data_IF_320578488990
#
_entry.id   IF_320578488990
#
_cell.length_a   1.000
_cell.length_b   1.000
_cell.length_c   1.000
_cell.angle_alpha   90.00
_cell.angle_beta   90.00
_cell.angle_gamma   90.00
#
_symmetry.space_group_name_H-M   'P 1'
#
loop_
_entity.id
_entity.type
_entity.pdbx_description
1 polymer ?
#
# COMPACT_ATOMS: atom_id res chain seq x y z
N UNK A 1 -16.05 6.68 4.12
CA UNK A 1 -17.06 7.59 4.42
C UNK A 1 -16.80 9.53 4.81
N UNK A 2 -16.00 9.69 5.97
CA UNK A 2 -15.32 10.83 5.60
C UNK A 2 -14.00 11.53 5.23
N UNK A 3 -13.66 10.41 4.56
CA UNK A 3 -12.08 10.70 3.40
C UNK A 3 -12.54 11.81 2.27
N UNK A 4 -13.76 11.16 1.53
CA UNK A 4 -14.25 12.00 0.52
C UNK A 4 -15.23 13.07 1.24
N UNK A 5 -15.16 13.66 2.02
CA UNK A 5 -15.98 15.07 2.10
C UNK A 5 -14.57 15.94 2.35
N UNK A 6 -13.89 15.87 3.10
CA UNK A 6 -12.32 16.27 3.15
C UNK A 6 -11.75 16.47 1.87
N UNK A 7 -11.83 15.76 0.72
CA UNK A 7 -11.82 16.05 -0.49
C UNK A 7 -11.94 16.86 -1.42
N UNK A 8 -13.22 17.15 -0.67
CA UNK A 8 -14.61 18.22 -1.68
C UNK A 8 -14.18 19.93 -0.88
N UNK A 9 -13.11 19.81 0.30
CA UNK A 9 -13.04 21.42 0.12
C UNK A 9 -11.89 21.96 -0.18
N UNK A 10 -10.61 20.82 -0.20
CA UNK A 10 -9.02 21.15 -0.59
C UNK A 10 -9.34 21.57 -2.15
N UNK A 11 -8.55 22.64 -2.58
CA UNK A 11 -8.46 22.63 -3.85
C UNK A 11 -7.58 21.54 -4.69
N UNK A 12 -6.49 20.54 -3.96
CA UNK A 12 -5.94 19.71 -4.01
C UNK A 12 -7.19 18.68 -5.18
N UNK A 13 -8.00 18.54 -4.41
CA UNK A 13 -9.50 17.77 -4.74
C UNK A 13 -10.04 18.38 -6.55
N UNK A 14 -9.32 19.54 -6.96
CA UNK A 14 -10.29 19.81 -8.27
C UNK A 14 -9.52 19.61 -9.04
N UNK A 15 -7.86 19.30 -8.89
CA UNK A 15 -6.84 18.37 -9.70
C UNK A 15 -6.99 17.09 -10.17
N UNK A 16 -7.31 16.14 -8.89
CA UNK A 16 -7.86 15.19 -8.99
C UNK A 16 -8.81 14.86 -9.79
N UNK A 17 -9.90 15.94 -9.91
CA UNK A 17 -11.21 15.43 -10.41
C UNK A 17 -10.69 16.06 -12.26
N UNK A 18 -9.74 16.47 -12.34
CA UNK A 18 -9.14 16.63 -14.18
C UNK A 18 -8.99 15.58 -14.36
N UNK A 19 -8.27 14.31 -13.14
CA UNK A 19 -7.69 13.38 -14.10
C UNK A 19 -8.85 11.58 -13.95
N UNK A 20 -9.85 12.43 -13.52
CA UNK A 20 -11.15 11.42 -13.60
C UNK A 20 -11.32 10.31 -14.36
N UNK A 21 -10.82 10.44 -15.64
CA UNK A 21 -10.86 9.63 -17.18
C UNK A 21 -9.50 8.52 -17.18
N UNK A 22 -8.38 9.40 -16.62
CA UNK A 22 -6.92 8.31 -16.51
C UNK A 22 -7.46 7.32 -15.07
N UNK A 23 -8.12 7.62 -13.66
CA UNK A 23 -8.64 6.51 -12.87
C UNK A 23 -9.47 5.99 -13.31
N UNK A 24 -10.76 6.52 -14.38
CA UNK A 24 -11.31 5.41 -14.84
C UNK A 24 -10.70 4.56 -15.54
N UNK A 25 -9.69 4.19 -16.48
CA UNK A 25 -8.41 3.98 -16.95
C UNK A 25 -7.80 2.89 -16.37
N UNK A 26 -7.61 3.42 -15.47
CA UNK A 26 -6.91 2.51 -14.16
C UNK A 26 -7.51 1.99 -13.78
N UNK A 27 -9.40 1.92 -13.42
CA UNK A 27 -10.09 0.80 -12.55
C UNK A 27 -10.80 0.13 -13.86
N UNK A 28 -10.41 0.46 -15.11
CA UNK A 28 -11.28 -0.85 -15.98
C UNK A 28 -10.13 -1.67 -16.06
N UNK A 29 -8.46 -1.18 -16.54
CA UNK A 29 -7.25 -2.14 -16.41
C UNK A 29 -7.08 -2.96 -15.01
N UNK A 30 -7.56 -2.54 -13.93
CA UNK A 30 -7.86 -3.34 -13.06
C UNK A 30 -8.63 -4.26 -13.02
N UNK A 31 -10.10 -4.21 -13.12
CA UNK A 31 -10.90 -4.72 -12.97
C UNK A 31 -10.39 -5.77 -14.32
N UNK A 32 -10.01 -5.74 -15.34
CA UNK A 32 -9.88 -6.80 -16.43
C UNK A 32 -8.88 -7.77 -15.90
N UNK A 33 -7.34 -7.05 -15.29
CA UNK A 33 -6.18 -7.84 -13.94
C UNK A 33 -6.77 -8.70 -13.24
N UNK A 34 -7.74 -7.86 -12.41
CA UNK A 34 -8.33 -8.93 -11.26
C UNK A 34 -9.24 -9.72 -11.51
N UNK A 35 -9.69 -9.79 -13.07
CA UNK A 35 -10.74 -10.99 -13.32
C UNK A 35 -9.98 -11.77 -14.09
N UNK A 36 -9.06 -11.86 -14.84
CA UNK A 36 -7.74 -12.63 -15.22
C UNK A 36 -6.72 -13.26 -14.22
N UNK A 37 -7.01 -12.79 -12.70
CA UNK A 37 -6.37 -13.43 -12.22
C UNK A 37 -6.85 -14.64 -11.86
N UNK A 38 -8.31 -14.68 -12.12
CA UNK A 38 -9.03 -16.25 -11.94
C UNK A 38 -8.40 -17.22 -12.91
N UNK A 39 -7.91 -16.99 -14.30
CA UNK A 39 -7.54 -18.04 -14.98
C UNK A 39 -6.60 -19.15 -14.63
N UNK A 40 -5.31 -18.67 -13.48
CA UNK A 40 -4.90 -19.79 -12.84
C UNK A 40 -5.17 -20.46 -12.24
N UNK A 41 -6.57 -20.28 -11.62
CA UNK A 41 -7.42 -21.27 -10.56
C UNK A 41 -8.35 -21.76 -11.66
N UNK A 42 -8.85 -21.26 -12.41
CA UNK A 42 -9.72 -21.96 -13.93
C UNK A 42 -9.04 -23.16 -14.16
N UNK A 43 -7.66 -23.01 -15.18
CA UNK A 43 -6.77 -23.46 -15.20
C UNK A 43 -6.58 -24.94 -14.86
N UNK A 44 -6.48 -24.78 -13.40
CA UNK A 44 -5.85 -25.73 -12.23
C UNK A 44 -7.27 -26.47 -12.18
N UNK A 45 -8.36 -25.65 -12.13
CA UNK A 45 -9.78 -26.69 -11.73
C UNK A 45 -10.27 -27.38 -13.19
N UNK A 46 -9.36 -26.98 -14.52
CA UNK A 46 -9.59 -27.98 -15.44
C UNK A 46 -8.79 -28.89 -15.77
N UNK A 47 -7.49 -28.59 -15.54
CA UNK A 47 -6.60 -29.68 -15.35
C UNK A 47 -7.35 -31.09 -14.64
N UNK A 48 -7.04 -30.72 -13.67
CA UNK A 48 -7.43 -31.90 -12.76
C UNK A 48 -9.09 -32.59 -12.55
N UNK A 49 -9.83 -31.49 -12.96
CA UNK A 49 -11.52 -32.62 -13.13
C UNK A 49 -11.04 -33.10 -14.65
N UNK A 50 -10.86 -32.18 -15.84
CA UNK A 50 -11.39 -32.49 -17.26
C UNK A 50 -9.89 -32.86 -17.76
N UNK A 51 -9.05 -32.81 -17.66
CA UNK A 51 -7.91 -33.47 -18.23
C UNK A 51 -7.04 -34.35 -17.66
N UNK A 52 -6.85 -34.68 -16.33
CA UNK A 52 -6.41 -36.47 -15.64
C UNK A 52 -7.80 -36.83 -15.99
N UNK A 53 -8.82 -37.00 -16.17
CA UNK A 53 -10.06 -37.73 -16.51
C UNK A 53 -9.96 -38.04 -17.79
N UNK A 54 -9.87 -37.24 -18.52
CA UNK A 54 -9.80 -37.18 -20.58
C UNK A 54 -8.46 -37.88 -20.58
N UNK A 55 -7.73 -37.86 -19.77
CA UNK A 55 -6.01 -38.49 -20.52
C UNK A 55 -5.50 -37.83 -21.68
N UNK A 56 -6.84 -37.02 -22.22
CA UNK A 56 -6.74 -35.95 -23.24
C UNK A 56 -5.54 -35.16 -24.00
N UNK A 57 -4.33 -35.25 -24.43
CA UNK A 57 -3.23 -34.46 -24.84
C UNK A 57 -3.75 -32.81 -25.42
N UNK A 58 -4.62 -33.00 -26.40
CA UNK A 58 -5.16 -32.07 -26.94
C UNK A 58 -5.77 -31.15 -26.56
N UNK A 59 -6.46 -31.52 -25.52
CA UNK A 59 -7.46 -30.50 -24.25
C UNK A 59 -6.17 -30.06 -23.34
N UNK A 60 -5.52 -30.61 -23.46
CA UNK A 60 -4.36 -29.92 -22.59
C UNK A 60 -3.79 -28.87 -22.93
N UNK A 61 -3.12 -29.36 -24.57
CA UNK A 61 -2.53 -28.18 -24.71
C UNK A 61 -3.06 -26.41 -25.29
N UNK A 62 -4.46 -26.81 -25.90
CA UNK A 62 -5.44 -26.28 -25.86
C UNK A 62 -5.74 -25.14 -24.26
N UNK A 63 -5.90 -25.97 -23.80
CA UNK A 63 -6.38 -25.03 -22.31
C UNK A 63 -4.90 -24.51 -22.04
N UNK A 64 -3.59 -25.09 -22.22
CA UNK A 64 -2.51 -24.10 -21.71
C UNK A 64 -2.17 -23.22 -22.91
N UNK A 65 -2.30 -23.35 -23.86
CA UNK A 65 -2.52 -22.09 -25.31
C UNK A 65 -3.47 -20.74 -24.32
N UNK A 66 -4.55 -21.06 -24.09
CA UNK A 66 -5.44 -20.02 -23.66
C UNK A 66 -4.99 -19.38 -22.65
N UNK A 67 -4.77 -20.43 -21.56
CA UNK A 67 -3.96 -20.09 -20.14
C UNK A 67 -2.88 -19.01 -20.46
N UNK A 68 -1.65 -19.34 -21.52
CA UNK A 68 -0.84 -18.58 -21.76
C UNK A 68 -1.24 -17.85 -22.22
N UNK A 69 -2.13 -17.32 -23.49
CA UNK A 69 -2.86 -16.04 -23.85
C UNK A 69 -3.00 -14.67 -22.73
N UNK A 70 -4.38 -15.91 -21.54
CA UNK A 70 -4.94 -14.91 -20.64
C UNK A 70 -3.83 -14.42 -20.04
N UNK A 71 -2.58 -15.14 -19.73
CA UNK A 71 -1.73 -14.35 -18.84
C UNK A 71 -0.92 -13.22 -19.80
N UNK A 72 -1.05 -13.78 -20.54
CA UNK A 72 0.02 -12.60 -21.38
C UNK A 72 -0.75 -11.39 -21.02
N UNK A 73 -2.34 -11.34 -21.56
CA UNK A 73 -3.25 -10.01 -21.23
C UNK A 73 -3.10 -9.44 -20.35
N UNK A 74 -3.25 -10.44 -19.19
CA UNK A 74 -3.43 -9.78 -17.94
C UNK A 74 -1.64 -9.16 -17.54
N UNK A 75 -1.28 -9.39 -18.01
CA UNK A 75 0.50 -8.76 -17.79
C UNK A 75 0.66 -7.68 -18.58
N UNK A 76 -0.09 -7.35 -19.84
CA UNK A 76 -0.13 -6.24 -20.73
C UNK A 76 -1.09 -5.38 -20.11
N UNK A 77 -2.10 -5.61 -19.42
CA UNK A 77 -2.95 -5.43 -18.06
C UNK A 77 -2.42 -4.05 -17.09
N UNK A 78 -1.80 -5.33 -16.53
CA UNK A 78 -0.85 -4.72 -14.74
C UNK A 78 0.02 -3.89 -15.62
N UNK A 79 1.35 -3.65 -16.86
CA UNK A 79 1.91 -2.97 -17.47
C UNK A 79 1.30 -1.45 -17.33
N UNK A 80 0.14 -1.82 -18.71
CA UNK A 80 -0.51 -0.45 -18.62
C UNK A 80 -0.81 0.45 -17.37
N UNK A 81 -1.30 -0.24 -16.79
CA UNK A 81 -2.12 0.32 -15.30
C UNK A 81 -1.15 0.83 -14.64
N UNK A 82 0.09 -0.01 -14.29
CA UNK A 82 1.15 0.95 -13.79
C UNK A 82 1.91 2.30 -14.52
N UNK A 83 2.10 2.06 -15.90
CA UNK A 83 2.46 3.13 -16.85
C UNK A 83 1.05 4.20 -16.18
N UNK A 84 0.26 4.23 -16.55
CA UNK A 84 -1.23 5.35 -16.10
C UNK A 84 -0.78 5.44 -15.14
N UNK A 85 -0.75 4.90 -13.57
CA UNK A 85 0.04 5.42 -12.52
C UNK A 85 1.25 6.52 -12.18
N UNK A 86 2.43 5.56 -12.88
CA UNK A 86 2.93 6.48 -12.63
C UNK A 86 3.17 7.85 -13.59
N UNK A 87 2.50 7.88 -15.30
CA UNK A 87 2.00 9.44 -15.40
C UNK A 87 1.36 10.04 -14.69
N UNK A 88 -0.06 9.64 -14.23
CA UNK A 88 -0.95 10.77 -13.52
C UNK A 88 0.19 11.41 -12.15
N UNK A 89 1.17 10.37 -11.37
CA UNK A 89 2.10 10.49 -10.57
C UNK A 89 2.94 12.27 -11.03
N UNK A 90 3.29 11.98 -12.36
CA UNK A 90 4.43 13.16 -12.63
C UNK A 90 3.09 14.27 -12.58
N UNK A 91 2.26 14.26 -13.83
CA UNK A 91 1.17 14.97 -14.18
C UNK A 91 0.75 15.80 -12.15
N UNK A 92 0.55 15.43 -11.50
CA UNK A 92 -0.07 15.52 -10.05
C UNK A 92 1.55 16.21 -9.85
N UNK A 93 2.48 15.79 -9.81
CA UNK A 93 3.82 16.24 -9.40
C UNK A 93 4.52 17.67 -10.18
N UNK A 94 4.31 17.75 -11.21
CA UNK A 94 4.10 18.90 -12.42
C UNK A 94 3.63 20.08 -11.52
N UNK A 95 2.02 19.75 -11.38
CA UNK A 95 0.92 21.01 -10.93
C UNK A 95 1.03 21.19 -9.37
N UNK A 96 1.85 20.82 -8.98
CA UNK A 96 2.00 20.81 -7.79
C UNK A 96 3.25 21.43 -6.99
N UNK A 97 4.57 21.19 -8.07
CA UNK A 97 5.61 20.97 -7.56
C UNK A 97 5.84 23.01 -7.60
N UNK A 98 5.79 23.82 -8.84
CA UNK A 98 5.30 24.89 -9.14
C UNK A 98 4.37 25.61 -7.90
N UNK A 99 3.64 24.73 -6.98
CA UNK A 99 2.87 25.63 -6.35
C UNK A 99 3.42 25.53 -4.93
N UNK A 100 4.34 24.53 -4.77
CA UNK A 100 4.72 24.29 -3.82
C UNK A 100 6.23 25.20 -3.68
N UNK A 101 6.74 25.37 -4.76
CA UNK A 101 7.96 26.00 -5.11
C UNK A 101 7.56 27.96 -4.39
N UNK A 102 6.61 27.76 -4.90
CA UNK A 102 5.92 29.68 -4.48
C UNK A 102 6.02 29.84 -3.16
N UNK A 103 5.23 28.82 -2.21
CA UNK A 103 4.22 28.57 -1.41
C UNK A 103 5.60 28.20 -0.27
N UNK A 104 6.69 27.30 -0.69
CA UNK A 104 7.73 27.23 0.36
C UNK A 104 9.11 28.41 0.18
N UNK A 105 9.10 28.92 -0.94
CA UNK A 105 9.84 30.54 -1.47
C UNK A 105 9.41 31.56 -0.01
N UNK A 106 7.73 31.94 -0.33
CA UNK A 106 7.02 32.72 0.70
C UNK A 106 7.32 32.40 2.02
N UNK A 107 7.39 30.99 2.72
CA UNK A 107 7.48 31.01 3.53
C UNK A 107 8.85 30.92 4.68
N UNK A 108 9.87 30.77 3.08
CA UNK A 108 11.44 30.61 3.94
C UNK A 108 11.65 32.60 3.73
N UNK A 109 10.76 33.15 3.47
CA UNK A 109 10.66 34.75 3.34
C UNK A 109 9.71 35.70 4.67
N UNK A 110 8.96 34.43 5.45
CA UNK A 110 8.42 34.83 6.45
C UNK A 110 9.10 34.45 7.83
N UNK A 111 10.38 34.00 7.66
CA UNK A 111 11.28 33.59 8.71
C UNK A 111 11.36 31.82 9.19
N UNK A 112 10.50 31.19 8.63
CA UNK A 112 10.18 29.50 8.57
C UNK A 112 11.21 28.81 7.96
N UNK A 113 12.46 29.44 7.57
CA UNK A 113 13.52 28.27 6.36
C UNK A 113 13.40 27.24 6.71
N UNK A 114 12.77 26.57 8.26
CA UNK A 114 13.45 25.15 8.18
C UNK A 114 11.82 24.47 6.91
N UNK A 115 10.67 25.27 7.27
CA UNK A 115 9.54 24.60 6.28
C UNK A 115 9.88 24.04 4.93
N UNK A 116 10.71 25.07 3.89
CA UNK A 116 10.50 24.91 2.21
C UNK A 116 10.95 23.48 2.15
N UNK A 117 12.12 23.40 2.72
CA UNK A 117 13.52 21.83 2.50
C UNK A 117 12.07 20.71 2.69
N UNK A 118 11.35 21.12 3.88
CA UNK A 118 10.08 19.72 4.37
C UNK A 118 9.04 19.58 3.71
N UNK A 119 8.72 20.68 2.13
CA UNK A 119 7.48 20.85 1.64
C UNK A 119 8.33 19.95 0.66
N UNK A 120 9.61 19.86 -0.06
CA UNK A 120 10.01 19.31 -1.29
C UNK A 120 10.20 17.62 -0.64
N UNK A 121 10.46 17.48 0.55
CA UNK A 121 10.55 16.08 1.08
C UNK A 121 9.65 15.22 1.15
N UNK A 122 8.21 16.40 1.73
CA UNK A 122 6.95 15.65 1.94
C UNK A 122 5.94 15.56 0.58
N UNK A 123 6.55 16.21 -0.57
CA UNK A 123 6.29 16.23 -1.81
C UNK A 123 6.65 14.86 -2.77
N UNK A 124 7.75 14.49 -2.23
CA UNK A 124 8.54 13.06 -2.64
C UNK A 124 7.84 12.06 -2.21
N UNK A 125 7.74 11.90 -0.81
CA UNK A 125 6.66 10.90 0.00
C UNK A 125 5.32 11.06 -0.45
N UNK A 126 4.81 11.72 -0.48
CA UNK A 126 3.41 11.79 -1.56
C UNK A 126 3.43 11.03 -2.86
N UNK A 127 4.82 11.78 -3.54
CA UNK A 127 4.53 11.03 -5.01
C UNK A 127 5.01 9.46 -5.09
N UNK A 128 6.16 8.79 -3.58
CA UNK A 128 6.09 7.70 -3.76
C UNK A 128 4.85 6.74 -3.50
N UNK A 129 4.16 7.66 -2.52
CA UNK A 129 2.89 6.85 -2.40
C UNK A 129 1.91 6.62 -3.21
N UNK A 130 2.12 7.59 -4.03
CA UNK A 130 0.84 7.39 -5.20
C UNK A 130 1.34 6.48 -6.09
N UNK A 131 2.68 6.31 -6.32
CA UNK A 131 3.11 5.44 -7.22
C UNK A 131 3.57 4.05 -6.87
N UNK A 132 3.63 4.05 -5.35
CA UNK A 132 3.62 2.95 -4.69
C UNK A 132 2.86 1.97 -4.54
N UNK A 133 2.95 0.63 -3.95
CA UNK A 133 1.98 -0.66 -4.17
C UNK A 133 0.44 -0.23 -3.32
N UNK A 134 0.46 1.01 -2.51
CA UNK A 134 -0.76 0.95 -1.98
C UNK A 134 -1.58 1.25 -2.67
N UNK A 135 -1.60 2.27 -3.69
CA UNK A 135 -2.68 2.32 -5.16
C UNK A 135 -3.45 1.13 -5.22
N UNK A 136 -2.53 0.38 -5.88
CA UNK A 136 -3.30 -0.81 -6.42
C UNK A 136 -3.50 -1.51 -5.15
N UNK A 137 -3.49 -2.01 -4.10
CA UNK A 137 -4.09 -2.27 -3.15
C UNK A 137 -5.31 -2.00 -3.01
N UNK A 138 -5.48 -0.63 -2.96
CA UNK A 138 -7.06 -0.45 -3.00
C UNK A 138 -7.89 -0.54 -4.04
N UNK A 139 -7.37 -0.74 -5.55
CA UNK A 139 -7.80 -1.18 -6.77
C UNK A 139 -8.46 -2.47 -6.87
N UNK A 140 -7.54 -3.46 -6.39
CA UNK A 140 -8.01 -4.52 -5.50
C UNK A 140 -8.42 -4.93 -4.64
N UNK A 141 -9.11 -3.76 -3.52
CA UNK A 141 -10.24 -4.59 -2.59
C UNK A 141 -11.15 -4.47 -2.73
N UNK A 142 -11.90 -4.16 -3.60
CA UNK A 142 -13.51 -4.60 -4.01
C UNK A 142 -13.47 -5.81 -4.67
N UNK A 143 -12.38 -6.51 -5.25
CA UNK A 143 -12.57 -7.55 -5.64
C UNK A 143 -12.41 -8.92 -4.72
N UNK A 144 -12.23 -8.43 -3.58
CA UNK A 144 -12.36 -9.71 -2.36
C UNK A 144 -13.45 -10.13 -1.94
N UNK A 145 -14.73 -9.40 -1.79
CA UNK A 145 -15.99 -10.22 -1.84
C UNK A 145 -16.31 -11.09 -3.17
N UNK A 146 -16.07 -10.55 -4.46
CA UNK A 146 -16.08 -11.89 -5.51
C UNK A 146 -15.17 -13.06 -5.61
N UNK A 147 -13.96 -12.44 -5.42
CA UNK A 147 -13.07 -14.08 -5.13
C UNK A 147 -13.92 -14.87 -3.99
N UNK A 148 -14.13 -14.45 -3.13
CA UNK A 148 -15.18 -15.01 -1.91
C UNK A 148 -16.48 -15.51 -2.05
N UNK A 149 -17.34 -14.86 -2.75
CA UNK A 149 -18.52 -15.24 -3.57
C UNK A 149 -18.30 -16.51 -4.21
N UNK A 150 -17.03 -16.64 -5.53
CA UNK A 150 -16.72 -17.94 -6.35
C UNK A 150 -16.51 -19.11 -5.02
N UNK A 151 -15.45 -18.56 -3.74
CA UNK A 151 -15.57 -19.51 -3.26
C UNK A 151 -16.83 -19.98 -2.57
N UNK A 152 -18.24 -19.20 -2.23
CA UNK A 152 -19.23 -20.06 -1.70
C UNK A 152 -19.56 -20.53 -2.96
N UNK A 153 -19.80 -20.15 -3.99
CA UNK A 153 -20.14 -21.49 -5.15
C UNK A 153 -19.40 -22.74 -5.31
N UNK A 154 -18.03 -22.48 -4.85
CA UNK A 154 -17.46 -24.15 -4.89
C UNK A 154 -18.04 -24.73 -3.44
N UNK A 155 -18.25 -24.42 -2.13
CA UNK A 155 -18.54 -24.86 -1.48
C UNK A 155 -18.58 -23.76 0.02
N UNK A 156 -20.62 -23.77 0.64
CA UNK A 156 -20.56 -23.03 1.61
C UNK A 156 -19.66 -22.99 2.87
N UNK A 157 -18.86 -23.89 3.35
CA UNK A 157 -17.95 -24.36 4.16
C UNK A 157 -16.44 -23.59 4.26
N UNK A 158 -16.25 -23.55 2.77
CA UNK A 158 -14.92 -23.65 2.53
C UNK A 158 -15.32 -22.02 2.40
N UNK A 159 -16.61 -21.09 2.03
CA UNK A 159 -16.97 -19.74 2.08
C UNK A 159 -16.69 -18.96 3.49
N UNK A 160 -17.56 -19.51 4.66
CA UNK A 160 -17.50 -19.33 5.70
C UNK A 160 -16.28 -19.52 6.55
N UNK A 161 -15.38 -20.36 6.41
CA UNK A 161 -13.85 -20.47 6.65
C UNK A 161 -13.00 -19.42 6.30
N UNK A 162 -13.24 -18.54 4.64
CA UNK A 162 -13.08 -17.34 4.00
C UNK A 162 -13.28 -16.16 4.89
N UNK A 163 -14.35 -16.42 5.15
CA UNK A 163 -15.26 -14.56 5.94
C UNK A 163 -14.18 -15.05 6.76
N UNK A 164 -14.44 -16.18 7.94
CA UNK A 164 -13.67 -16.23 9.29
C UNK A 164 -11.96 -15.88 9.07
N UNK A 165 -11.10 -16.04 7.95
CA UNK A 165 -9.91 -15.49 7.82
C UNK A 165 -9.63 -14.17 7.27
N UNK A 166 -10.73 -13.78 6.60
CA UNK A 166 -10.60 -12.55 6.68
C UNK A 166 -11.21 -11.23 7.22
N UNK A 167 -11.88 -11.91 8.26
CA UNK A 167 -12.30 -11.02 9.11
C UNK A 167 -11.09 -11.17 10.34
N UNK A 168 -10.27 -12.15 10.71
CA UNK A 168 -8.95 -12.26 11.25
C UNK A 168 -8.02 -11.62 10.98
N UNK A 169 -7.79 -11.29 9.55
CA UNK A 169 -6.85 -10.47 8.63
C UNK A 169 -7.22 -8.93 9.12
N UNK A 170 -8.54 -8.59 8.87
CA UNK A 170 -8.81 -7.19 9.48
C UNK A 170 -8.96 -6.76 10.38
N UNK A 171 -9.06 -7.92 11.54
CA UNK A 171 -9.03 -7.61 12.71
C UNK A 171 -7.48 -7.65 13.17
N UNK A 172 -6.66 -8.17 12.58
CA UNK A 172 -5.06 -7.96 12.79
C UNK A 172 -4.60 -6.43 11.64
N UNK A 173 -5.29 -5.89 10.79
CA UNK A 173 -4.84 -5.09 10.45
C UNK A 173 -5.42 -3.63 11.15
N UNK A 174 -6.91 -3.66 11.45
CA UNK A 174 -6.73 -2.56 13.01
C UNK A 174 -6.36 -2.44 13.54
N UNK A 175 -5.96 -3.77 14.41
CA UNK A 175 -5.03 -3.63 15.51
C UNK A 175 -3.80 -3.35 15.20
N UNK A 176 -2.95 -3.78 13.92
CA UNK A 176 -2.09 -3.01 13.41
C UNK A 176 -1.29 -1.53 13.52
N UNK A 177 -2.66 -1.04 12.61
CA UNK A 177 -3.11 0.80 13.08
C UNK A 177 -2.83 1.35 14.64
N UNK A 178 -3.42 0.47 15.19
CA UNK A 178 -3.56 1.63 16.89
C UNK A 178 -2.05 0.92 17.37
N UNK A 179 -1.73 -0.22 17.29
CA UNK A 179 -0.18 -0.13 18.43
C UNK A 179 0.54 0.73 17.57
N UNK A 180 0.61 0.34 16.19
CA UNK A 180 1.99 1.16 15.19
C UNK A 180 1.56 2.59 14.97
N UNK A 181 0.62 3.71 15.01
CA UNK A 181 0.41 4.69 14.82
C UNK A 181 0.93 5.68 15.68
N UNK A 182 1.19 5.00 17.16
CA UNK A 182 1.79 6.58 17.98
C UNK A 182 3.29 5.86 17.92
N UNK A 183 3.46 4.82 17.64
CA UNK A 183 5.05 4.88 17.74
C UNK A 183 5.76 5.35 16.50
N UNK A 184 4.84 5.15 15.51
CA UNK A 184 5.20 6.08 14.28
C UNK A 184 5.70 7.63 14.52
N UNK A 185 4.55 7.95 14.94
CA UNK A 185 4.33 9.58 15.34
C UNK A 185 5.47 9.92 15.72
N UNK A 186 5.78 9.28 16.79
CA UNK A 186 7.17 9.82 18.16
C UNK A 186 8.11 9.48 17.53
N UNK A 187 8.37 8.71 16.59
CA UNK A 187 9.66 8.19 15.67
C UNK A 187 9.93 9.04 14.46
N UNK A 188 8.98 9.56 14.06
CA UNK A 188 9.21 10.56 12.81
C UNK A 188 9.27 11.81 13.41
N UNK A 189 8.47 12.31 14.90
CA UNK A 189 9.27 13.62 15.36
C UNK A 189 9.97 13.92 15.84
N UNK A 190 11.01 13.01 16.35
CA UNK A 190 12.35 12.68 16.80
C UNK A 190 13.78 12.59 15.75
N UNK A 191 12.90 12.09 14.45
CA UNK A 191 13.78 11.80 13.78
C UNK A 191 13.86 13.82 12.83
N UNK A 192 12.74 14.07 12.77
CA UNK A 192 12.50 15.90 12.47
C UNK A 192 13.20 16.76 13.65
N UNK A 193 13.56 16.57 14.73
CA UNK A 193 13.55 17.03 15.88
C UNK A 193 15.49 17.06 15.58
N UNK A 194 16.32 15.46 15.54
CA UNK A 194 17.46 15.59 15.08
C UNK A 194 17.63 16.59 13.59
N UNK A 195 17.22 16.48 12.70
CA UNK A 195 17.21 17.01 11.30
C UNK A 195 17.32 18.43 11.55
N UNK A 196 16.71 18.65 12.24
CA UNK A 196 16.03 20.43 12.13
C UNK A 196 17.41 21.07 13.67
N UNK A 197 17.58 20.51 14.43
CA UNK A 197 18.75 20.25 15.20
C UNK A 197 20.37 20.75 14.32
N UNK A 198 20.22 19.61 13.76
CA UNK A 198 22.04 19.44 12.90
C UNK A 198 21.34 21.17 12.05
N UNK A 199 20.60 20.72 10.92
CA UNK A 199 20.40 21.55 10.14
C UNK A 199 20.29 23.20 10.38
N UNK A 200 19.90 23.40 11.41
CA UNK A 200 20.08 24.97 12.62
C UNK A 200 21.30 25.17 12.63
N UNK A 201 22.04 24.58 12.78
CA UNK A 201 23.00 25.06 13.74
C UNK A 201 24.27 24.81 12.29
N UNK A 202 24.33 23.82 11.51
CA UNK A 202 25.27 24.33 10.57
C UNK A 202 24.93 25.53 9.38
N UNK A 203 24.06 26.12 9.50
CA UNK A 203 23.66 27.45 9.15
C UNK A 203 24.43 28.59 9.32
N UNK A 204 25.20 28.21 11.11
CA UNK A 204 25.97 29.02 11.52
C UNK A 204 27.37 28.41 11.95
N UNK A 205 27.68 27.62 10.70
CA UNK A 205 29.00 26.89 11.16
C UNK A 205 30.43 27.77 11.62
N UNK A 206 30.47 28.85 10.95
CA UNK A 206 31.50 29.33 10.91
C UNK A 206 31.33 30.29 12.69
N UNK A 207 30.47 30.99 13.31
CA UNK A 207 30.73 30.80 14.57
C UNK A 207 30.23 29.76 15.47
N UNK A 208 29.96 28.35 15.46
CA UNK A 208 30.35 27.85 16.44
C UNK A 208 31.84 27.06 16.06
N UNK A 209 32.54 27.32 15.29
CA UNK A 209 33.94 26.63 14.66
C UNK A 209 34.75 27.96 15.60
N UNK A 210 34.19 29.40 15.24
CA UNK A 210 35.09 30.04 16.10
C UNK A 210 35.21 30.18 17.61
N UNK A 211 33.74 29.63 17.92
CA UNK A 211 33.93 29.99 19.55
C UNK A 211 34.33 28.00 20.35
N UNK A 212 34.49 27.35 19.37
CA UNK A 212 35.04 25.93 19.79
C UNK A 212 33.83 25.08 20.52
N UNK A 213 32.76 25.16 20.18
CA UNK A 213 31.27 24.98 20.39
C UNK A 213 31.21 24.06 19.93
N UNK A 214 31.90 23.13 18.95
CA UNK A 214 31.40 21.44 18.43
C UNK A 214 31.49 20.25 19.42
N UNK A 215 32.13 20.22 19.72
CA UNK A 215 32.03 19.14 20.92
C UNK A 215 30.83 19.12 21.62
N UNK A 216 30.59 20.14 22.18
CA UNK A 216 29.29 20.58 22.82
C UNK A 216 27.82 20.26 22.07
N UNK A 217 27.97 20.42 20.54
CA UNK A 217 26.92 20.44 19.44
C UNK A 217 26.90 19.18 19.61
N UNK A 218 28.06 18.39 19.06
CA UNK A 218 27.96 17.06 18.60
C UNK A 218 27.52 16.05 19.84
N UNK A 219 27.84 16.44 21.34
CA UNK A 219 27.22 15.73 22.25
C UNK A 219 25.67 15.70 22.21
N UNK A 220 25.43 17.11 22.34
CA UNK A 220 23.55 17.01 22.58
C UNK A 220 23.12 16.44 21.10
N UNK A 221 23.74 16.77 19.53
CA UNK A 221 23.25 15.92 18.41
C UNK A 221 22.82 14.32 18.77
N UNK A 222 24.51 13.57 19.45
CA UNK A 222 24.67 12.40 19.99
C UNK A 222 23.13 11.87 20.55
N UNK A 223 22.87 12.34 21.44
CA UNK A 223 21.95 12.40 22.49
C UNK A 223 20.38 12.76 21.71
N UNK A 224 20.34 13.36 20.94
CA UNK A 224 19.08 13.38 19.76
C UNK A 224 18.93 11.86 19.21
N UNK A 225 20.14 12.09 17.97
CA UNK A 225 20.11 10.45 17.46
C UNK A 225 19.85 9.67 17.71
N UNK A 226 20.50 8.96 19.52
CA UNK A 226 20.54 8.26 20.57
C UNK A 226 18.84 7.85 20.63
N UNK A 227 17.85 8.81 20.77
CA UNK A 227 16.35 9.40 21.76
C UNK A 227 15.96 8.62 19.81
N UNK A 228 16.04 9.17 18.84
CA UNK A 228 15.34 8.97 17.62
C UNK A 228 15.83 7.12 17.33
N UNK A 229 17.26 6.41 16.97
CA UNK A 229 17.75 5.64 17.61
C UNK A 229 16.53 4.26 17.88
N UNK A 230 16.17 4.96 19.41
CA UNK A 230 15.21 4.25 20.38
C UNK A 230 13.82 4.31 20.18
N UNK A 231 13.36 5.12 19.59
CA UNK A 231 11.92 5.16 19.36
C UNK A 231 11.70 4.80 17.96
N UNK A 232 12.88 4.91 16.58
CA UNK A 232 12.79 3.80 15.38
C UNK A 232 12.68 2.37 15.32
N UNK A 233 13.67 2.04 16.77
CA UNK A 233 13.79 0.50 16.92
C UNK A 233 12.52 -0.54 17.82
N UNK A 234 11.55 0.83 18.71
CA UNK A 234 10.33 0.33 19.02
C UNK A 234 9.58 0.28 17.85
N UNK A 235 9.42 1.43 16.71
CA UNK A 235 8.73 1.43 15.86
C UNK A 235 8.87 0.73 14.92
N UNK A 236 10.29 0.00 14.40
CA UNK A 236 10.31 -1.27 13.87
C UNK A 236 9.87 -2.58 14.37
N UNK A 237 10.63 -2.86 15.55
CA UNK A 237 9.76 -4.09 16.43
C UNK A 237 8.34 -4.17 16.00
N UNK A 238 7.55 -3.60 16.35
CA UNK A 238 6.02 -3.49 16.38
C UNK A 238 5.49 -3.93 15.09
N UNK A 239 6.44 -3.19 13.56
CA UNK A 239 5.72 -3.28 12.76
C UNK A 239 6.15 -4.34 12.18
N UNK A 240 7.12 -5.29 12.77
CA UNK A 240 7.73 -6.16 12.28
C UNK A 240 6.93 -7.31 13.08
N UNK A 241 6.70 -7.32 14.11
CA UNK A 241 5.75 -8.27 14.78
C UNK A 241 4.67 -8.61 13.87
N UNK A 242 4.03 -7.44 13.54
CA UNK A 242 2.16 -7.13 12.92
C UNK A 242 2.88 -7.88 11.40
N UNK A 243 3.99 -7.63 11.21
CA UNK A 243 4.31 -8.39 9.72
C UNK A 243 4.26 -9.88 9.70
N UNK A 244 4.56 -10.40 10.67
CA UNK A 244 5.17 -11.50 11.52
C UNK A 244 3.77 -12.44 11.77
N UNK A 245 2.94 -12.08 12.13
CA UNK A 245 1.89 -12.17 12.34
C UNK A 245 1.01 -12.08 11.26
N UNK A 246 1.00 -11.51 10.62
CA UNK A 246 0.53 -11.25 8.68
C UNK A 246 0.86 -12.38 8.44
N UNK A 247 1.93 -12.96 8.22
CA UNK A 247 2.58 -14.22 7.82
C UNK A 247 2.00 -15.12 7.95
N UNK A 248 2.38 -15.52 9.14
CA UNK A 248 1.34 -16.42 9.93
C UNK A 248 -0.04 -17.36 10.04
N UNK A 249 -0.73 -15.95 10.03
CA UNK A 249 -2.08 -16.24 9.25
C UNK A 249 -1.88 -16.64 7.54
N UNK A 250 -1.27 -15.83 7.27
CA UNK A 250 -1.21 -16.36 5.71
C UNK A 250 -1.18 -17.52 5.03
N UNK A 251 0.01 -18.42 5.83
CA UNK A 251 0.28 -19.42 5.89
C UNK A 251 -0.44 -20.24 6.28
N UNK A 252 -0.71 -20.23 7.65
CA UNK A 252 -1.85 -21.17 8.52
C UNK A 252 -3.19 -21.21 7.81
N UNK A 253 -3.73 -20.15 7.15
CA UNK A 253 -4.61 -20.03 6.46
C UNK A 253 -4.76 -21.20 4.47
N UNK A 254 -3.67 -21.03 4.23
CA UNK A 254 -3.14 -21.68 2.94
C UNK A 254 -3.38 -23.19 3.51
N UNK A 255 -2.35 -23.79 4.29
CA UNK A 255 -2.27 -25.05 5.02
C UNK A 255 -4.08 -25.32 5.46
N UNK A 256 -4.69 -24.65 6.03
CA UNK A 256 -5.84 -24.91 6.71
C UNK A 256 -6.87 -25.17 5.35
N UNK A 257 -7.55 -24.25 4.75
CA UNK A 257 -8.04 -24.33 3.46
C UNK A 257 -7.56 -25.66 2.81
N UNK A 258 -6.90 -26.16 2.46
CA UNK A 258 -6.53 -26.87 1.84
C UNK A 258 -6.77 -28.14 2.41
N UNK A 259 -6.56 -28.32 4.00
CA UNK A 259 -6.74 -29.41 4.86
C UNK A 259 -8.25 -29.48 5.13
N UNK A 260 -9.19 -28.63 4.66
CA UNK A 260 -10.24 -28.33 4.81
C UNK A 260 -11.03 -29.26 3.54
N UNK A 261 -10.22 -28.51 2.15
CA UNK A 261 -10.97 -28.90 1.01
C UNK A 261 -10.64 -30.51 0.93
N UNK A 262 -9.10 -30.82 1.49
CA UNK A 262 -9.22 -32.44 1.35
C UNK A 262 -10.15 -33.25 1.81
N UNK A 263 -10.57 -32.69 3.22
CA UNK A 263 -11.68 -33.54 4.15
C UNK A 263 -12.67 -33.56 3.28
N UNK A 264 -13.63 -32.41 2.51
CA UNK A 264 -14.17 -32.21 1.75
C UNK A 264 -14.29 -32.71 0.37
N UNK A 265 -13.52 -33.02 -0.01
CA UNK A 265 -12.69 -34.29 -1.33
C UNK A 265 -13.11 -35.83 -1.05
N UNK A 266 -12.58 -35.98 0.41
CA UNK A 266 -12.74 -37.34 0.82
C UNK A 266 -13.84 -37.64 0.95
N UNK A 267 -15.16 -36.86 1.38
CA UNK A 267 -16.31 -37.03 1.22
C UNK A 267 -17.06 -36.69 -0.11
N UNK A 268 -16.55 -36.42 -1.11
CA UNK A 268 -17.14 -36.56 -2.66
C UNK A 268 -17.46 -35.35 -2.97
N UNK A 269 -17.74 -34.52 -1.52
CA UNK A 269 -18.57 -33.25 -1.76
C UNK A 269 -18.19 -31.77 -2.80
N UNK A 270 -16.40 -32.17 -2.64
CA UNK A 270 -16.00 -31.25 -3.86
C UNK A 270 -14.77 -32.29 -5.11
N UNK A 271 -14.49 -31.99 -6.01
CA UNK A 271 -13.36 -32.10 -6.63
C UNK A 271 -12.09 -32.00 -6.16
N UNK A 272 -11.11 -32.90 -6.58
CA UNK A 272 -9.65 -32.13 -6.58
C UNK A 272 -9.47 -31.12 -7.26
N UNK A 273 -9.77 -30.91 -8.67
CA UNK A 273 -9.78 -29.41 -8.89
C UNK A 273 -10.45 -28.45 -7.97
N UNK A 274 -11.67 -28.39 -7.53
CA UNK A 274 -12.23 -27.42 -6.99
C UNK A 274 -11.55 -27.34 -5.56
N UNK A 275 -10.77 -28.15 -5.03
CA UNK A 275 -10.02 -28.54 -3.26
C UNK A 275 -8.76 -27.18 -3.72
N UNK A 276 -8.09 -27.66 -5.03
CA UNK A 276 -6.89 -26.88 -5.04
C UNK A 276 -7.41 -25.30 -5.47
N UNK A 277 -8.25 -25.30 -6.54
CA UNK A 277 -8.89 -23.76 -7.14
C UNK A 277 -9.07 -22.96 -5.65
N UNK A 278 -9.88 -24.10 -4.61
CA UNK A 278 -10.30 -22.89 -3.57
C UNK A 278 -9.21 -22.11 -2.67
N UNK A 279 -7.79 -22.96 -2.85
CA UNK A 279 -7.26 -22.51 -1.71
C UNK A 279 -6.64 -21.34 -2.83
N UNK A 280 -6.04 -21.79 -3.96
CA UNK A 280 -5.65 -20.74 -4.68
C UNK A 280 -6.72 -19.69 -4.79
N UNK A 281 -7.85 -19.23 -4.65
CA UNK A 281 -9.16 -18.33 -5.03
C UNK A 281 -8.98 -17.45 -3.48
N UNK A 282 -8.66 -18.36 -2.50
CA UNK A 282 -8.53 -17.57 -1.20
C UNK A 282 -7.28 -16.73 -1.17
N UNK A 283 -5.89 -17.63 -1.52
CA UNK A 283 -4.65 -16.73 -1.27
C UNK A 283 -5.24 -15.26 -1.59
N UNK A 284 -5.84 -14.87 -2.99
CA UNK A 284 -5.68 -13.94 -3.70
C UNK A 284 -6.64 -12.94 -3.15
N UNK A 285 -8.15 -13.47 -2.56
CA UNK A 285 -8.77 -13.27 -1.56
C UNK A 285 -8.35 -12.14 -0.22
N UNK A 286 -7.27 -12.89 0.34
CA UNK A 286 -6.74 -12.58 1.39
C UNK A 286 -5.83 -11.43 0.79
N UNK A 287 -5.03 -11.37 -0.35
CA UNK A 287 -4.17 -10.43 -0.71
C UNK A 287 -3.52 -8.75 -0.61
N UNK A 288 -5.06 -8.51 -0.50
CA UNK A 288 -5.12 -6.95 -0.74
C UNK A 288 -4.71 -6.46 0.83
N UNK A 289 -5.33 -8.04 1.77
CA UNK A 289 -5.43 -7.25 2.94
C UNK A 289 -4.03 -7.17 4.04
N UNK A 290 -3.16 -8.24 3.69
CA UNK A 290 -1.98 -8.66 3.30
C UNK A 290 -1.25 -7.52 3.28
N UNK A 291 -1.40 -7.29 1.84
CA UNK A 291 -0.63 -5.79 1.21
C UNK A 291 -0.87 -4.87 1.95
N UNK A 292 -2.11 -4.00 2.64
CA UNK A 292 -2.38 -3.29 2.87
C UNK A 292 -1.69 -3.04 4.52
N UNK A 293 -1.80 -4.17 5.60
CA UNK A 293 -0.94 -4.24 6.47
C UNK A 293 0.40 -4.03 6.28
N UNK A 294 1.06 -4.69 5.08
CA UNK A 294 2.60 -4.20 4.74
C UNK A 294 3.14 -2.79 3.97
N UNK A 295 1.75 -1.92 3.59
CA UNK A 295 2.04 -0.42 3.23
C UNK A 295 1.30 0.22 3.79
N UNK A 296 1.01 0.11 5.11
CA UNK A 296 0.06 0.97 6.15
C UNK A 296 1.14 2.22 6.62
N UNK A 297 2.31 1.82 7.03
CA UNK A 297 3.64 2.90 7.34
C UNK A 297 3.27 4.19 5.94
N UNK A 298 3.48 3.43 4.69
CA UNK A 298 3.93 4.43 3.88
C UNK A 298 2.47 5.05 3.60
N UNK A 299 1.19 4.89 3.90
CA UNK A 299 -0.01 5.19 4.19
C UNK A 299 0.05 6.57 5.19
N UNK A 300 0.29 5.98 6.29
CA UNK A 300 0.26 7.10 7.80
C UNK A 300 1.28 8.52 7.21
N UNK A 301 2.48 8.18 6.55
CA UNK A 301 3.46 9.41 6.44
C UNK A 301 3.08 9.80 4.94
N UNK A 302 2.80 9.44 3.95
CA UNK A 302 1.75 9.93 3.49
C UNK A 302 0.58 11.31 3.86
N UNK A 303 -0.30 10.46 4.43
CA UNK A 303 -1.42 11.30 5.08
C UNK A 303 -0.44 12.85 5.89
N UNK A 304 0.44 12.34 6.85
CA UNK A 304 1.30 13.34 7.36
C UNK A 304 1.57 14.72 6.64
N UNK A 305 2.60 13.89 5.65
CA UNK A 305 3.05 15.01 4.40
C UNK A 305 2.01 15.45 3.77
N UNK A 306 0.99 15.14 3.18
CA UNK A 306 -0.08 15.68 2.60
C UNK A 306 -0.45 17.06 3.70
N UNK A 307 -1.36 16.66 5.38
CA UNK A 307 -1.53 17.55 5.79
C UNK A 307 -0.61 18.66 6.16
N UNK A 308 0.75 18.67 5.92
CA UNK A 308 1.82 19.26 6.32
C UNK A 308 1.67 20.67 5.08
N UNK A 309 1.64 19.55 3.76
CA UNK A 309 1.55 20.38 2.74
C UNK A 309 0.62 21.69 2.40
N UNK A 310 -0.48 20.97 3.12
CA UNK A 310 -1.94 21.55 3.06
C UNK A 310 -2.04 22.65 3.78
N UNK A 311 -1.12 23.15 5.01
CA UNK A 311 -1.14 23.60 5.57
C UNK A 311 -0.38 25.17 5.23
N UNK A 312 1.23 24.20 4.83
CA UNK A 312 2.01 25.17 4.11
C UNK A 312 1.49 26.20 3.13
N UNK A 313 0.57 25.84 2.37
CA UNK A 313 -0.04 26.09 0.72
C UNK A 313 -1.44 26.93 1.65
N UNK A 314 -1.97 26.61 2.51
CA UNK A 314 -2.92 27.28 2.70
C UNK A 314 -2.55 28.49 3.69
N UNK A 315 -1.07 28.79 4.47
CA UNK A 315 -0.80 30.10 5.02
C UNK A 315 -0.05 30.87 3.98
N UNK A 316 0.86 30.81 2.72
CA UNK A 316 0.97 31.28 1.72
C UNK A 316 -0.20 32.25 0.99
N UNK A 317 -1.42 32.00 1.04
CA UNK A 317 -2.45 32.31 0.59
C UNK A 317 -2.88 33.53 1.04
N UNK A 318 -2.26 33.79 2.67
CA UNK A 318 -3.14 34.99 3.10
C UNK A 318 -2.10 36.22 3.05
N UNK A 319 -0.98 36.29 2.39
CA UNK A 319 -0.92 37.48 1.92
C UNK A 319 -0.97 37.87 0.97
N UNK A 320 -1.14 39.22 0.65
CA UNK A 320 -1.95 40.05 -0.35
C UNK A 320 -1.30 40.33 -1.77
#
# INVERSE_FOLDING_TARGET
>A
MRLMRYLEHSELGRGLWTFRREFLWVGLFSLVANLLMLTPTLYMLQVFDRVMLSQSEVTLITLTLVMVLFTVVMAIAELVRSRLLVRAGVRFDEALNARVFDASFSAHLAQDGASATRAFSDLTNLRQFLTGNGVFTFFDLPWMPIYLAVLFLMHPLLGWAGIGFTLLLIALAIGSHWLTATLHERSSDSELQANSYLGSKLRHAEAVESMGMLPNLRRRWIGLVATQFHRREQSHEQQHRMQALGKFLQYSQQSLILALGAWLAVRGEISLGAMIASNALMANALRPISSLVGTWKQFIEARQAYKRLDKVIGSSRSLP
#
